data_IF_649622727674
#
_entry.id   IF_649622727674
#
_cell.length_a   1.000
_cell.length_b   1.000
_cell.length_c   1.000
_cell.angle_alpha   90.00
_cell.angle_beta   90.00
_cell.angle_gamma   90.00
#
_symmetry.space_group_name_H-M   'P 1'
#
loop_
_entity.id
_entity.type
_entity.pdbx_description
1 polymer ?
#
# COMPACT_ATOMS: atom_id res chain seq x y z
N UNK A 1 13.30 -1.90 -50.11
CA UNK A 1 14.63 -1.44 -49.95
C UNK A 1 13.56 -0.25 -49.01
N UNK A 2 13.03 -0.23 -47.42
CA UNK A 2 13.65 0.58 -47.03
C UNK A 2 13.06 1.57 -46.45
N UNK A 3 12.42 2.19 -45.40
CA UNK A 3 12.95 2.46 -44.03
C UNK A 3 11.39 2.53 -43.06
N UNK A 4 11.25 1.71 -42.18
CA UNK A 4 12.02 1.25 -40.92
C UNK A 4 11.07 2.93 -39.93
N UNK A 5 10.94 3.02 -38.80
CA UNK A 5 10.28 2.22 -38.09
C UNK A 5 10.15 3.39 -36.89
N UNK A 6 9.01 2.23 -35.98
CA UNK A 6 8.76 3.03 -35.22
C UNK A 6 7.99 4.38 -34.56
N UNK A 7 6.80 4.62 -34.57
CA UNK A 7 6.58 5.88 -33.81
C UNK A 7 6.21 5.10 -32.82
N UNK A 8 7.62 5.30 -31.25
CA UNK A 8 7.57 4.89 -30.16
C UNK A 8 7.91 6.03 -29.43
N UNK A 9 6.78 7.05 -29.05
CA UNK A 9 6.84 8.21 -28.44
C UNK A 9 5.99 7.65 -27.55
N UNK A 10 6.13 6.91 -26.30
CA UNK A 10 5.49 6.96 -25.34
C UNK A 10 6.32 6.78 -24.13
N UNK A 11 6.54 8.59 -23.34
CA UNK A 11 6.93 9.40 -22.72
C UNK A 11 7.42 8.41 -21.29
N UNK A 12 8.41 8.23 -21.32
CA UNK A 12 9.50 7.80 -19.96
C UNK A 12 9.40 9.40 -19.01
N UNK A 13 8.49 9.80 -18.82
CA UNK A 13 8.38 10.88 -17.78
C UNK A 13 8.17 10.75 -16.23
N UNK A 14 8.69 11.07 -15.75
CA UNK A 14 8.46 11.25 -14.40
C UNK A 14 7.99 9.90 -12.98
N UNK A 15 9.24 9.17 -13.23
CA UNK A 15 8.62 8.29 -12.22
C UNK A 15 9.31 9.05 -10.74
N UNK A 16 8.54 10.01 -10.38
CA UNK A 16 8.82 10.41 -8.99
C UNK A 16 7.62 10.41 -8.50
N UNK A 17 7.34 9.21 -8.32
CA UNK A 17 6.46 8.85 -7.08
C UNK A 17 5.18 9.38 -6.79
N UNK A 18 4.89 9.09 -8.09
CA UNK A 18 3.37 9.88 -8.32
C UNK A 18 1.76 9.10 -7.52
N UNK A 19 1.74 9.88 -6.16
CA UNK A 19 1.12 8.51 -5.56
C UNK A 19 -0.52 8.72 -6.17
N UNK A 20 -1.42 7.99 -6.44
CA UNK A 20 -2.34 8.08 -7.18
C UNK A 20 -3.26 8.32 -6.29
N UNK A 21 -4.18 9.23 -6.94
CA UNK A 21 -5.59 10.34 -6.44
C UNK A 21 -6.90 9.14 -6.34
N UNK A 22 -7.10 8.51 -7.24
CA UNK A 22 -8.49 7.90 -7.51
C UNK A 22 -8.54 6.26 -7.38
N UNK A 23 -9.37 5.38 -6.88
CA UNK A 23 -8.99 4.20 -7.51
C UNK A 23 -9.05 3.31 -8.45
N UNK A 24 -8.88 3.72 -9.38
CA UNK A 24 -8.89 3.24 -11.23
C UNK A 24 -6.99 3.70 -10.92
N UNK A 25 -6.51 4.46 -10.79
CA UNK A 25 -5.10 4.77 -10.54
C UNK A 25 -4.36 3.49 -9.76
N UNK A 26 -4.93 3.59 -8.59
CA UNK A 26 -4.39 2.48 -7.77
C UNK A 26 -4.73 1.21 -8.26
N UNK A 27 -5.80 0.82 -8.70
CA UNK A 27 -6.00 -0.87 -9.55
C UNK A 27 -4.65 -0.36 -10.87
N UNK A 28 -4.39 -0.03 -11.60
CA UNK A 28 -3.70 0.36 -12.32
C UNK A 28 -1.83 0.25 -12.06
N UNK A 29 -1.50 1.02 -10.95
CA UNK A 29 -1.03 0.56 -10.26
C UNK A 29 -0.31 -0.62 -9.74
N UNK A 30 -1.01 -1.41 -9.02
CA UNK A 30 -0.96 -2.58 -8.91
C UNK A 30 -0.49 -3.29 -10.40
N UNK A 31 -1.55 -3.41 -11.10
CA UNK A 31 -0.88 -4.19 -12.30
C UNK A 31 0.49 -3.77 -13.09
N UNK A 32 0.13 -2.81 -13.03
CA UNK A 32 1.87 -2.37 -13.33
C UNK A 32 3.33 -2.85 -12.21
N UNK A 33 3.15 -3.06 -11.02
CA UNK A 33 3.64 -3.82 -10.73
C UNK A 33 3.49 -5.24 -9.98
N UNK A 34 2.81 -5.89 -10.30
CA UNK A 34 2.57 -7.04 -10.70
C UNK A 34 3.11 -7.74 -11.98
N UNK A 35 3.13 -7.02 -12.65
CA UNK A 35 3.58 -7.51 -14.35
C UNK A 35 5.09 -7.27 -14.14
N UNK A 36 5.70 -5.98 -13.67
CA UNK A 36 7.12 -6.32 -13.38
C UNK A 36 7.86 -7.51 -12.62
N UNK A 37 6.89 -7.66 -11.11
CA UNK A 37 7.02 -8.69 -10.38
C UNK A 37 7.47 -9.98 -11.11
N UNK A 38 6.35 -9.97 -12.35
CA UNK A 38 6.12 -11.67 -12.98
C UNK A 38 7.05 -11.48 -13.73
N UNK A 39 7.64 -10.70 -14.61
CA UNK A 39 8.83 -10.80 -15.47
C UNK A 39 10.54 -10.77 -15.20
N UNK A 40 10.36 -10.99 -13.46
CA UNK A 40 11.60 -10.53 -12.78
C UNK A 40 12.15 -12.20 -12.41
N UNK A 41 11.51 -13.19 -13.09
CA UNK A 41 11.99 -14.93 -12.77
C UNK A 41 13.25 -14.96 -13.83
N UNK A 42 14.75 -14.29 -13.22
CA UNK A 42 15.67 -15.31 -13.60
C UNK A 42 16.62 -14.36 -13.08
N UNK A 43 17.46 -14.02 -11.90
CA UNK A 43 18.71 -14.26 -11.67
C UNK A 43 18.24 -14.08 -9.91
N UNK A 44 18.84 -15.62 -9.33
CA UNK A 44 19.34 -15.48 -8.23
C UNK A 44 20.80 -14.66 -7.49
N UNK A 45 20.56 -13.54 -7.30
CA UNK A 45 22.18 -13.50 -6.14
C UNK A 45 21.71 -12.86 -5.11
N UNK A 46 21.80 -13.09 -3.99
CA UNK A 46 21.77 -13.01 -2.55
C UNK A 46 23.00 -11.87 -2.21
N UNK A 47 22.83 -10.81 -2.17
CA UNK A 47 23.20 -9.69 -1.72
C UNK A 47 22.83 -8.73 -0.89
N UNK A 48 22.59 -8.53 0.22
CA UNK A 48 23.03 -7.50 1.12
C UNK A 48 21.92 -5.83 1.04
N UNK A 49 21.00 -5.71 1.38
CA UNK A 49 20.84 -4.32 1.59
C UNK A 49 19.08 -4.22 2.98
N UNK A 50 19.49 -5.36 4.09
CA UNK A 50 19.20 -5.17 5.16
C UNK A 50 19.08 -3.82 6.43
N UNK A 51 19.95 -2.75 6.21
CA UNK A 51 20.19 -1.65 6.51
C UNK A 51 20.06 -0.33 6.35
N UNK A 52 19.21 0.67 5.14
CA UNK A 52 19.39 1.94 4.54
C UNK A 52 18.32 2.21 4.70
N UNK A 53 16.93 1.57 5.19
CA UNK A 53 15.67 1.72 5.12
C UNK A 53 14.45 2.65 6.08
N UNK A 54 15.36 2.14 7.47
CA UNK A 54 15.18 3.06 8.70
C UNK A 54 15.07 4.25 8.82
N UNK A 55 16.35 5.12 8.18
CA UNK A 55 16.80 6.50 8.18
C UNK A 55 15.97 7.05 7.48
N UNK A 56 14.90 6.85 6.75
CA UNK A 56 14.11 8.03 6.06
C UNK A 56 12.77 8.46 6.61
N UNK A 57 11.97 7.69 6.91
CA UNK A 57 10.86 7.71 8.05
C UNK A 57 11.06 8.80 8.98
N UNK A 58 10.56 10.10 7.90
CA UNK A 58 10.74 11.03 9.10
C UNK A 58 9.84 11.07 9.91
N UNK A 59 9.84 10.56 10.65
CA UNK A 59 8.28 10.45 11.87
C UNK A 59 7.91 11.68 12.77
N UNK A 60 6.54 11.65 11.47
CA UNK A 60 6.13 13.10 11.89
C UNK A 60 5.68 13.16 13.60
N UNK A 61 5.87 13.85 14.61
CA UNK A 61 5.00 13.21 15.73
C UNK A 61 3.51 13.17 15.79
N UNK A 62 3.26 14.35 15.03
CA UNK A 62 1.56 14.35 14.60
C UNK A 62 1.03 13.08 14.28
N UNK A 63 1.84 12.22 13.37
CA UNK A 63 1.30 10.55 13.00
C UNK A 63 1.52 10.04 13.77
N UNK A 64 2.38 10.03 14.50
CA UNK A 64 2.60 9.09 15.88
C UNK A 64 1.18 8.78 16.91
N UNK A 65 1.14 10.43 17.04
CA UNK A 65 -0.32 10.77 18.16
C UNK A 65 -1.49 9.88 17.51
N UNK A 66 -1.34 10.24 16.39
CA UNK A 66 -2.45 9.65 15.63
C UNK A 66 -2.57 8.35 15.97
N UNK A 67 -1.63 7.53 15.12
CA UNK A 67 -1.72 5.98 15.42
C UNK A 67 -2.00 5.39 16.64
N UNK A 68 -1.55 6.25 17.83
CA UNK A 68 -1.79 5.88 18.88
C UNK A 68 -3.24 5.98 19.41
N UNK A 69 -3.48 6.92 19.12
CA UNK A 69 -5.22 7.24 18.99
C UNK A 69 -6.06 5.88 18.54
N UNK A 70 -5.74 6.19 17.36
CA UNK A 70 -6.23 4.92 16.18
C UNK A 70 -6.30 3.47 16.76
N UNK A 71 -4.54 3.26 17.07
CA UNK A 71 -4.59 1.74 18.41
C UNK A 71 -5.22 1.37 19.05
N UNK A 72 -5.31 2.84 19.98
CA UNK A 72 -6.03 2.35 21.33
C UNK A 72 -7.99 2.23 20.71
N UNK A 73 -8.60 3.28 20.03
CA UNK A 73 -9.53 3.11 19.26
C UNK A 73 -10.19 1.95 18.71
N UNK A 74 -9.49 1.21 18.05
CA UNK A 74 -9.02 -0.24 17.47
C UNK A 74 -9.10 -1.28 18.84
N UNK A 75 -8.38 -1.07 20.05
CA UNK A 75 -8.45 -2.31 20.73
C UNK A 75 -9.71 -1.97 21.75
N UNK A 76 -10.49 -0.74 22.05
CA UNK A 76 -12.07 -0.74 22.54
C UNK A 76 -13.02 -1.20 21.26
N UNK A 77 -12.32 -1.47 20.00
CA UNK A 77 -13.66 -2.35 19.19
C UNK A 77 -14.60 -1.07 18.40
N UNK A 78 -13.89 0.44 18.38
CA UNK A 78 -14.58 1.41 18.11
C UNK A 78 -13.27 1.69 16.73
N UNK A 79 -14.30 1.17 15.61
CA UNK A 79 -13.84 1.22 14.29
C UNK A 79 -14.09 2.57 13.77
N UNK A 80 -15.20 3.13 14.40
CA UNK A 80 -15.54 4.75 13.38
C UNK A 80 -13.89 6.09 13.52
N UNK A 81 -13.98 5.43 15.10
CA UNK A 81 -12.92 6.53 15.67
C UNK A 81 -11.47 6.31 14.79
N UNK A 82 -11.20 4.83 15.08
CA UNK A 82 -9.89 4.24 14.41
C UNK A 82 -9.74 5.04 12.94
N UNK A 83 -11.08 4.32 12.01
CA UNK A 83 -10.95 4.68 10.59
C UNK A 83 -10.79 6.81 10.92
N UNK A 84 -11.68 7.34 11.42
CA UNK A 84 -11.46 8.89 11.16
C UNK A 84 -10.11 9.43 11.70
N UNK A 85 -9.52 8.74 12.62
CA UNK A 85 -8.54 9.17 13.33
C UNK A 85 -6.76 8.44 12.30
N UNK A 86 -6.91 7.15 11.37
CA UNK A 86 -6.75 6.92 10.48
C UNK A 86 -6.47 7.79 9.53
N UNK A 87 -7.81 8.03 8.64
CA UNK A 87 -7.85 9.15 7.78
C UNK A 87 -6.99 10.69 7.58
N UNK A 88 -7.25 11.05 8.87
CA UNK A 88 -6.79 12.29 9.38
C UNK A 88 -4.75 11.86 9.15
N UNK A 89 -4.27 11.12 9.80
CA UNK A 89 -3.02 10.37 9.60
C UNK A 89 -2.63 10.50 8.01
N UNK A 90 -3.22 9.79 7.33
CA UNK A 90 -3.10 9.85 6.13
C UNK A 90 -3.18 11.02 4.78
N UNK A 91 -3.94 11.93 5.23
CA UNK A 91 -4.07 12.98 4.91
C UNK A 91 -3.08 13.79 5.23
N UNK A 92 -2.32 13.57 6.15
CA UNK A 92 -0.77 14.58 6.23
C UNK A 92 0.40 13.50 5.56
N UNK A 93 0.07 11.78 5.82
CA UNK A 93 0.89 11.41 4.28
C UNK A 93 0.46 10.20 4.26
N UNK A 94 0.04 10.55 2.77
CA UNK A 94 -0.69 9.41 2.08
C UNK A 94 -0.02 8.38 1.48
N UNK A 95 1.22 8.22 1.19
CA UNK A 95 2.23 7.66 0.98
C UNK A 95 2.96 6.49 2.02
N UNK A 96 2.08 6.41 3.03
CA UNK A 96 3.19 5.68 4.26
C UNK A 96 2.22 4.59 3.96
N UNK A 97 2.60 3.29 4.11
CA UNK A 97 1.87 2.16 3.78
C UNK A 97 1.59 1.39 4.57
N UNK A 98 1.71 1.68 5.93
CA UNK A 98 1.84 1.16 7.14
C UNK A 98 0.60 1.90 7.82
N UNK A 99 -0.14 3.48 7.69
CA UNK A 99 -1.36 3.93 7.53
C UNK A 99 -2.59 3.49 6.52
N UNK A 100 -2.05 3.32 5.37
CA UNK A 100 -3.49 2.26 4.37
C UNK A 100 -3.41 0.32 5.20
N UNK A 101 -2.58 0.07 5.66
CA UNK A 101 -2.52 -1.55 6.06
C UNK A 101 -3.49 -1.37 7.72
N UNK A 102 -3.25 -0.25 8.67
CA UNK A 102 -4.34 -0.19 9.94
C UNK A 102 -4.93 0.01 9.48
N UNK A 103 -5.62 1.00 8.34
CA UNK A 103 -7.29 1.78 7.96
C UNK A 103 -8.18 0.26 7.36
N UNK A 104 -7.32 -0.38 6.40
CA UNK A 104 -7.41 -2.02 6.52
C UNK A 104 -8.06 -2.69 7.46
N UNK A 105 -7.00 -3.00 8.27
CA UNK A 105 -7.62 -3.66 9.22
C UNK A 105 -8.74 -3.16 10.35
N UNK A 106 -8.52 -2.02 10.21
CA UNK A 106 -9.73 -1.28 11.34
C UNK A 106 -11.25 -2.01 10.24
N UNK A 107 -11.23 -1.45 9.13
CA UNK A 107 -12.70 -2.19 8.40
C UNK A 107 -12.98 -3.52 8.39
N UNK A 108 -11.94 -4.34 8.20
CA UNK A 108 -11.69 -5.82 8.59
C UNK A 108 -12.44 -6.14 9.52
N UNK A 109 -12.28 -5.81 10.55
CA UNK A 109 -12.42 -5.73 11.68
C UNK A 109 -13.90 -5.55 12.39
N UNK A 110 -14.62 -3.87 11.46
CA UNK A 110 -15.71 -3.54 11.19
C UNK A 110 -16.94 -4.62 10.90
N UNK A 111 -15.82 -6.17 9.86
CA UNK A 111 -16.47 -6.37 8.81
C UNK A 111 -17.02 -5.48 7.43
N UNK A 112 -16.64 -4.72 7.56
CA UNK A 112 -16.22 -3.74 5.75
C UNK A 112 -15.10 -4.38 4.87
N UNK A 113 -15.57 -5.42 4.48
CA UNK A 113 -14.36 -6.40 4.43
C UNK A 113 -14.08 -5.90 2.61
N UNK A 114 -14.98 -5.44 1.66
CA UNK A 114 -14.87 -4.35 0.07
C UNK A 114 -13.54 -3.57 0.74
N UNK A 115 -14.09 -2.45 1.36
CA UNK A 115 -13.50 -1.32 2.12
C UNK A 115 -11.99 -1.50 2.57
N UNK A 116 -11.85 -2.69 3.29
CA UNK A 116 -10.50 -2.60 3.83
C UNK A 116 -9.48 -3.86 2.67
N UNK A 117 -10.36 -4.23 1.57
CA UNK A 117 -9.25 -4.93 0.38
C UNK A 117 -8.98 -3.83 -0.40
N UNK A 118 -9.67 -3.15 -0.86
CA UNK A 118 -8.92 -1.43 -1.47
C UNK A 118 -7.85 -1.30 -0.63
N UNK A 119 -7.85 -0.68 1.08
CA UNK A 119 -6.67 -0.21 1.56
C UNK A 119 -6.21 -1.13 1.54
N UNK A 120 -6.08 -2.34 1.83
CA UNK A 120 -5.05 -3.46 1.93
C UNK A 120 -4.26 -3.51 0.47
N UNK A 121 -4.94 -3.13 -0.91
CA UNK A 121 -4.05 -2.91 -2.37
C UNK A 121 -3.26 -2.09 -2.17
N UNK A 122 -3.91 -1.11 -1.94
CA UNK A 122 -3.12 0.34 -1.41
C UNK A 122 -1.78 0.70 -0.71
N UNK A 123 -1.98 -0.71 0.61
CA UNK A 123 -0.72 -0.65 1.42
C UNK A 123 0.33 -1.29 1.05
N UNK A 124 0.18 -2.42 -0.05
CA UNK A 124 0.98 -3.52 -0.69
C UNK A 124 1.47 -2.60 -1.71
N UNK A 125 0.93 -1.47 -2.39
CA UNK A 125 1.78 -0.53 -3.39
C UNK A 125 2.64 0.06 -2.98
N UNK A 126 2.36 0.80 -1.92
CA UNK A 126 2.79 2.07 -0.59
C UNK A 126 4.46 1.76 -0.32
N UNK A 127 3.87 0.42 0.51
CA UNK A 127 4.88 -0.42 1.20
C UNK A 127 6.12 -0.99 0.31
N UNK A 128 7.51 -0.81 1.39
CA UNK A 128 8.56 -1.84 0.89
C UNK A 128 8.31 -2.93 1.23
N UNK A 129 9.42 -3.69 0.66
CA UNK A 129 9.29 -4.84 0.60
C UNK A 129 9.02 -5.94 1.82
N UNK A 130 9.71 -5.60 2.91
CA UNK A 130 9.62 -6.14 4.37
C UNK A 130 7.83 -5.91 4.69
N UNK A 131 7.47 -4.72 4.52
CA UNK A 131 5.94 -4.49 5.13
C UNK A 131 4.74 -4.76 4.10
N UNK A 132 5.59 -5.34 2.48
CA UNK A 132 4.54 -6.01 1.47
C UNK A 132 4.19 -6.84 1.89
N UNK A 133 5.07 -7.74 2.97
CA UNK A 133 4.87 -8.92 3.19
C UNK A 133 3.16 -9.29 4.33
N UNK A 134 3.90 -8.02 4.54
CA UNK A 134 2.62 -8.21 5.95
C UNK A 134 1.03 -7.44 5.31
N UNK A 135 1.49 -6.82 4.30
CA UNK A 135 0.18 -6.37 3.90
C UNK A 135 -0.48 -7.19 2.91
N UNK A 136 0.32 -8.16 2.16
CA UNK A 136 -0.16 -8.91 1.55
C UNK A 136 -1.13 -10.43 2.02
N UNK A 137 -0.53 -10.71 3.57
CA UNK A 137 -0.70 -11.49 4.16
C UNK A 137 -2.24 -11.24 4.79
N UNK A 138 -2.33 -9.85 5.12
CA UNK A 138 -3.56 -9.11 5.41
C UNK A 138 -4.83 -9.13 4.18
N UNK A 139 -4.41 -9.03 3.15
CA UNK A 139 -5.51 -9.14 1.73
C UNK A 139 -5.80 -10.56 1.70
N UNK A 140 -4.74 -11.66 1.57
CA UNK A 140 -5.27 -12.96 1.90
C UNK A 140 -6.19 -13.07 2.73
N UNK A 141 -6.15 -12.86 3.83
CA UNK A 141 -7.08 -12.99 4.97
C UNK A 141 -8.33 -11.93 4.63
N UNK A 142 -8.21 -11.06 4.10
CA UNK A 142 -9.65 -10.44 3.72
C UNK A 142 -9.97 -11.19 2.96
N UNK A 143 -9.57 -11.77 1.61
CA UNK A 143 -10.20 -12.36 0.13
C UNK A 143 -10.92 -13.73 0.62
N UNK A 144 -10.51 -14.36 1.78
CA UNK A 144 -10.72 -15.65 2.61
C UNK A 144 -12.23 -15.26 3.53
N UNK A 145 -12.25 -13.70 4.20
CA UNK A 145 -13.63 -13.86 4.73
C UNK A 145 -14.21 -13.45 3.53
N UNK A 146 -14.27 -12.83 2.73
CA UNK A 146 -15.03 -12.35 1.64
C UNK A 146 -15.70 -13.65 1.00
N UNK A 147 -14.71 -15.08 0.66
CA UNK A 147 -15.50 -15.98 0.27
C UNK A 147 -16.29 -16.77 1.33
N UNK A 148 -15.67 -16.78 2.38
CA UNK A 148 -16.10 -17.17 3.50
C UNK A 148 -17.93 -16.69 3.40
N UNK A 149 -18.13 -15.84 3.68
CA UNK A 149 -19.45 -15.26 3.77
C UNK A 149 -20.69 -14.91 2.74
#
# INVERSE_FOLDING_TARGET
>A
MALVSEKTEETVEDTKRTIPKSDEEWEAALFLKAEKSSHAQTTFDEETVASEEDEKRKVNPAIQSLSRIASQAFSHGNWDLAESTLERAIKIEPSDGALWRQLSYTHMRAGNYEQALAHAQRSVLLSNDSERQMSAGLLDKILKRIADN
#
